data_IF_069060712986
#
_entry.id   IF_069060712986
#
_cell.length_a   1.000
_cell.length_b   1.000
_cell.length_c   1.000
_cell.angle_alpha   90.00
_cell.angle_beta   90.00
_cell.angle_gamma   90.00
#
_symmetry.space_group_name_H-M   'P 1'
#
loop_
_entity.id
_entity.type
_entity.pdbx_description
1 polymer ?
#
# COMPACT_ATOMS: atom_id res chain seq x y z
N UNK A 1 31.43 5.41 -43.57
CA UNK A 1 31.19 5.14 -42.39
C UNK A 1 30.66 4.03 -41.99
N UNK A 2 30.55 3.24 -41.00
CA UNK A 2 30.27 2.32 -40.31
C UNK A 2 28.61 2.40 -39.78
N UNK A 3 27.85 1.80 -40.28
CA UNK A 3 26.75 1.42 -39.70
C UNK A 3 26.36 1.45 -38.08
N UNK A 4 27.36 0.51 -37.70
CA UNK A 4 27.47 0.29 -35.80
C UNK A 4 27.12 1.88 -35.55
N UNK A 5 27.55 2.70 -35.80
CA UNK A 5 27.97 4.14 -35.43
C UNK A 5 26.47 4.80 -34.86
N UNK A 6 25.80 4.91 -35.66
CA UNK A 6 24.54 4.92 -36.11
C UNK A 6 23.42 4.23 -35.16
N UNK A 7 23.43 3.38 -35.03
CA UNK A 7 22.71 2.29 -34.59
C UNK A 7 22.39 2.72 -33.45
N UNK A 8 24.23 2.86 -32.67
CA UNK A 8 23.93 2.97 -31.30
C UNK A 8 23.25 4.31 -30.49
N UNK A 9 23.40 5.46 -31.53
CA UNK A 9 23.01 6.53 -31.18
C UNK A 9 21.45 6.68 -31.32
N UNK A 10 20.52 5.62 -32.48
CA UNK A 10 19.62 5.74 -32.08
C UNK A 10 19.00 4.72 -31.47
N UNK A 11 19.66 3.77 -30.72
CA UNK A 11 19.16 2.94 -29.35
C UNK A 11 19.02 3.81 -28.46
N UNK A 12 20.10 5.19 -27.94
CA UNK A 12 20.33 5.47 -27.16
C UNK A 12 19.30 6.28 -26.86
N UNK A 13 18.35 6.74 -27.42
CA UNK A 13 17.44 8.00 -28.26
C UNK A 13 16.29 7.12 -28.06
N UNK A 14 16.66 5.89 -28.66
CA UNK A 14 14.80 5.35 -28.17
C UNK A 14 14.96 5.02 -26.46
N UNK A 15 16.19 4.61 -25.92
CA UNK A 15 15.91 4.27 -24.57
C UNK A 15 15.80 5.14 -23.59
N UNK A 16 16.46 6.71 -24.11
CA UNK A 16 16.00 8.10 -23.30
C UNK A 16 14.44 7.99 -23.57
N UNK A 17 13.92 8.34 -24.85
CA UNK A 17 12.57 8.61 -24.81
C UNK A 17 11.79 7.72 -24.54
N UNK A 18 11.79 5.94 -24.28
CA UNK A 18 11.09 5.18 -23.43
C UNK A 18 11.44 5.91 -22.09
N UNK A 19 12.48 5.67 -21.23
CA UNK A 19 12.80 6.17 -20.01
C UNK A 19 12.12 7.61 -19.45
N UNK A 20 11.94 8.82 -20.16
CA UNK A 20 11.11 9.45 -20.31
C UNK A 20 9.74 9.45 -20.20
N UNK A 21 9.30 8.96 -21.40
CA UNK A 21 7.84 8.94 -21.72
C UNK A 21 7.25 8.04 -20.67
N UNK A 22 7.53 7.00 -20.44
CA UNK A 22 7.03 5.75 -19.58
C UNK A 22 6.22 6.39 -18.22
N UNK A 23 7.26 7.09 -17.51
CA UNK A 23 6.95 7.73 -16.01
C UNK A 23 5.85 8.56 -16.63
N UNK A 24 5.65 9.53 -17.35
CA UNK A 24 4.92 10.77 -17.87
C UNK A 24 3.68 10.16 -18.13
N UNK A 25 3.27 9.02 -18.97
CA UNK A 25 2.46 8.98 -19.03
C UNK A 25 1.50 7.50 -18.18
N UNK A 26 2.58 6.84 -17.06
CA UNK A 26 1.96 6.39 -16.04
C UNK A 26 1.33 7.51 -15.06
N UNK A 27 2.06 8.43 -14.88
CA UNK A 27 1.75 9.74 -14.23
C UNK A 27 0.07 10.28 -14.39
N UNK A 28 0.43 10.45 -15.91
CA UNK A 28 -1.40 11.57 -16.50
C UNK A 28 -1.76 10.25 -15.98
N UNK A 29 -1.95 9.15 -16.89
CA UNK A 29 -3.31 8.09 -16.38
C UNK A 29 -3.29 7.78 -15.25
N UNK A 30 -2.31 7.84 -14.36
CA UNK A 30 -3.08 7.69 -12.73
C UNK A 30 -2.85 8.63 -12.06
N UNK A 31 -2.85 9.61 -12.23
CA UNK A 31 -2.94 11.11 -11.52
C UNK A 31 -4.18 11.90 -11.75
N UNK A 32 -4.72 11.80 -13.07
CA UNK A 32 -6.27 12.54 -13.97
C UNK A 32 -7.03 11.62 -13.41
N UNK A 33 -6.73 10.00 -12.96
CA UNK A 33 -7.87 9.85 -12.17
C UNK A 33 -7.51 8.79 -11.44
N UNK A 34 -7.54 9.44 -10.57
CA UNK A 34 -7.26 8.84 -9.50
C UNK A 34 -8.30 7.93 -8.30
N UNK A 35 -9.45 8.31 -8.65
CA UNK A 35 -10.91 7.92 -7.69
C UNK A 35 -11.69 6.46 -8.59
N UNK A 36 -10.83 6.16 -9.99
CA UNK A 36 -11.65 5.29 -10.75
C UNK A 36 -10.19 4.05 -11.58
N UNK A 37 -9.11 4.71 -11.60
CA UNK A 37 -8.15 3.95 -12.41
C UNK A 37 -7.07 3.50 -11.28
N UNK A 38 -6.82 4.43 -10.34
CA UNK A 38 -5.48 4.06 -9.03
C UNK A 38 -6.19 2.96 -8.12
N UNK A 39 -7.28 3.47 -7.67
CA UNK A 39 -7.77 2.41 -6.44
C UNK A 39 -8.44 1.10 -7.69
N UNK A 40 -8.89 1.28 -8.42
CA UNK A 40 -8.65 -0.30 -9.20
C UNK A 40 -7.99 -1.51 -9.37
N UNK A 41 -6.88 -0.41 -9.60
CA UNK A 41 -5.25 -0.78 -9.91
C UNK A 41 -4.44 -1.53 -7.93
N UNK A 42 -5.06 -0.73 -7.18
CA UNK A 42 -4.35 -0.82 -5.97
C UNK A 42 -5.08 -1.63 -5.15
N UNK A 43 -6.46 -1.68 -5.27
CA UNK A 43 -7.56 -2.66 -4.62
C UNK A 43 -7.41 -3.88 -4.49
N UNK A 44 -6.63 -4.36 -6.02
CA UNK A 44 -6.22 -6.01 -5.76
C UNK A 44 -4.99 -5.93 -5.21
N UNK A 45 -4.28 -5.38 -4.25
CA UNK A 45 -2.91 -5.75 -3.42
C UNK A 45 -4.46 -5.85 -2.41
N UNK A 46 -4.41 -6.59 -0.73
CA UNK A 46 -5.22 -6.92 -0.22
C UNK A 46 -3.89 -5.48 0.87
N UNK A 47 -4.53 -4.15 1.12
CA UNK A 47 -4.24 -3.83 2.32
C UNK A 47 -4.65 -4.29 3.20
N UNK A 48 -4.12 -4.43 4.44
CA UNK A 48 -4.35 -4.92 5.82
C UNK A 48 -5.72 -3.85 6.20
N UNK A 49 -6.98 -4.94 5.75
CA UNK A 49 -8.16 -4.70 5.91
C UNK A 49 -8.85 -4.52 8.06
N UNK A 50 -8.48 -3.76 8.49
CA UNK A 50 -8.94 -4.19 10.21
C UNK A 50 -10.28 -4.45 10.25
N UNK A 51 -10.07 -6.01 11.06
CA UNK A 51 -12.07 -6.09 10.68
C UNK A 51 -12.66 -4.93 11.54
N UNK A 52 -13.95 -4.74 10.57
CA UNK A 52 -14.63 -4.40 11.59
C UNK A 52 -15.27 -4.33 12.51
N UNK A 53 -14.94 -6.20 12.93
CA UNK A 53 -16.00 -6.83 13.75
C UNK A 53 -14.88 -6.69 14.71
N UNK A 54 -13.78 -5.94 15.32
CA UNK A 54 -12.71 -6.12 16.63
C UNK A 54 -14.03 -5.98 17.57
N UNK A 55 -14.10 -7.02 18.34
CA UNK A 55 -14.63 -6.92 19.52
C UNK A 55 -14.83 -5.46 19.93
N UNK A 56 -15.73 -4.81 20.50
CA UNK A 56 -15.37 -3.35 21.03
C UNK A 56 -14.28 -3.68 22.09
N UNK A 57 -13.57 -3.02 23.26
CA UNK A 57 -12.86 -3.58 24.34
C UNK A 57 -14.32 -3.27 25.56
N UNK A 58 -13.93 -4.20 26.30
CA UNK A 58 -15.42 -3.95 27.44
C UNK A 58 -15.02 -2.85 28.39
N UNK A 59 -15.43 -1.86 29.08
CA UNK A 59 -15.72 -0.87 28.96
C UNK A 59 -15.11 -0.85 30.75
N UNK A 60 -14.65 0.52 30.72
CA UNK A 60 -13.54 0.79 31.37
C UNK A 60 -13.76 0.10 33.17
N UNK A 61 -15.04 -0.12 33.57
CA UNK A 61 -15.82 -0.89 34.68
C UNK A 61 -15.38 -2.07 35.03
N UNK A 62 -15.91 -2.41 33.64
CA UNK A 62 -15.49 -4.16 34.18
C UNK A 62 -14.29 -4.53 33.47
N UNK A 63 -13.53 -3.88 33.20
CA UNK A 63 -11.89 -4.34 32.79
C UNK A 63 -11.98 -4.06 34.84
N UNK A 64 -12.04 -2.79 35.41
CA UNK A 64 -11.71 -2.88 36.96
C UNK A 64 -11.96 -3.88 37.69
N UNK A 65 -12.71 -4.39 37.39
CA UNK A 65 -13.69 -5.67 38.24
C UNK A 65 -13.15 -6.70 37.56
N UNK A 66 -12.47 -7.35 36.34
CA UNK A 66 -11.57 -8.32 35.79
C UNK A 66 -10.67 -8.31 36.35
N UNK A 67 -9.59 -7.08 36.45
CA UNK A 67 -8.37 -7.03 37.60
C UNK A 67 -8.47 -7.66 38.68
N UNK A 68 -9.30 -7.32 39.51
CA UNK A 68 -9.96 -7.53 40.84
C UNK A 68 -10.14 -8.81 41.11
N UNK A 69 -10.87 -9.36 40.28
CA UNK A 69 -11.48 -11.00 39.82
C UNK A 69 -9.88 -11.56 40.29
N UNK A 70 -8.74 -10.95 38.84
CA UNK A 70 -7.51 -12.24 39.01
C UNK A 70 -6.83 -11.71 39.97
N UNK A 71 -6.88 -10.69 40.72
CA UNK A 71 -5.77 -10.46 42.49
C UNK A 71 -6.67 -11.34 43.11
N UNK A 72 -7.81 -11.64 43.14
CA UNK A 72 -8.70 -12.25 44.31
C UNK A 72 -8.02 -14.11 44.40
N UNK A 73 -8.43 -14.11 42.58
CA UNK A 73 -7.96 -15.70 42.44
C UNK A 73 -6.13 -16.00 42.47
N UNK A 74 -5.14 -14.87 42.40
CA UNK A 74 -3.63 -14.71 42.71
C UNK A 74 -3.46 -14.89 44.32
N UNK A 75 -4.81 -14.57 45.05
CA UNK A 75 -4.40 -14.43 46.62
C UNK A 75 -5.49 -15.80 46.94
N UNK A 76 -5.45 -16.62 46.46
CA UNK A 76 -6.29 -17.89 46.95
C UNK A 76 -5.34 -19.37 46.65
N UNK A 77 -4.64 -19.82 47.64
CA UNK A 77 -3.77 -20.98 47.24
C UNK A 77 -4.29 -21.94 46.57
#
# INVERSE_FOLDING_TARGET
MSSLGTSKVILEIAKFGVYVTVPIVLMNIYASNTDNNLHKFIRKKSYVEYPKDTQKPPPPEELREMVREIARKRNNP
#
